data_IF_741345994994
#
_entry.id   IF_741345994994
#
_cell.length_a   1.000
_cell.length_b   1.000
_cell.length_c   1.000
_cell.angle_alpha   90.00
_cell.angle_beta   90.00
_cell.angle_gamma   90.00
#
_symmetry.space_group_name_H-M   'P 1'
#
loop_
_entity.id
_entity.type
_entity.pdbx_description
1 polymer ?
#
# COMPACT_ATOMS: atom_id res chain seq x y z
N UNK A 1 -6.77 -7.27 40.28
CA UNK A 1 -6.02 -8.32 39.05
C UNK A 1 -6.21 -8.28 37.59
N UNK A 2 -6.47 -6.83 37.28
CA UNK A 2 -6.88 -6.59 36.02
C UNK A 2 -5.26 -6.56 35.36
N UNK A 3 -4.36 -6.16 35.90
CA UNK A 3 -2.59 -6.35 35.64
C UNK A 3 -2.40 -7.14 34.31
N UNK A 4 -2.79 -8.53 34.65
CA UNK A 4 -2.33 -9.46 33.95
C UNK A 4 -2.41 -9.76 32.46
N UNK A 5 -4.02 -9.61 32.24
CA UNK A 5 -4.62 -8.96 30.60
C UNK A 5 -3.45 -8.22 30.03
N UNK A 6 -3.57 -6.96 30.44
CA UNK A 6 -2.64 -5.57 30.08
C UNK A 6 -1.03 -6.32 29.64
N UNK A 7 -0.65 -7.17 30.18
CA UNK A 7 0.96 -7.73 29.86
C UNK A 7 0.75 -8.08 28.79
N UNK A 8 -0.52 -9.35 28.75
CA UNK A 8 -0.13 -10.21 27.56
C UNK A 8 -0.65 -9.82 26.37
N UNK A 9 -1.39 -8.68 26.35
CA UNK A 9 -1.63 -8.25 24.72
C UNK A 9 -0.08 -7.34 24.70
N UNK A 10 0.32 -6.83 25.41
CA UNK A 10 1.57 -6.52 24.99
C UNK A 10 2.51 -7.18 24.18
N UNK A 11 2.74 -8.23 24.95
CA UNK A 11 3.70 -9.46 24.33
C UNK A 11 3.30 -9.71 23.02
N UNK A 12 2.07 -10.07 22.60
CA UNK A 12 2.14 -10.39 21.53
C UNK A 12 1.68 -9.28 20.64
N UNK A 13 1.74 -7.94 20.95
CA UNK A 13 2.07 -6.94 19.93
C UNK A 13 3.23 -6.99 19.07
N UNK A 14 4.39 -7.24 19.62
CA UNK A 14 5.67 -7.70 19.62
C UNK A 14 6.46 -8.43 18.82
N UNK A 15 6.27 -9.76 19.83
CA UNK A 15 6.42 -10.93 18.03
C UNK A 15 4.96 -10.71 17.10
N UNK A 16 4.26 -10.54 16.49
CA UNK A 16 3.46 -9.91 15.48
C UNK A 16 4.25 -9.13 14.68
N UNK A 17 4.76 -7.71 15.10
CA UNK A 17 5.56 -6.57 14.66
C UNK A 17 6.84 -7.71 14.25
N UNK A 18 7.94 -7.93 14.48
CA UNK A 18 8.58 -9.04 14.28
C UNK A 18 9.03 -10.04 13.42
N UNK A 19 7.44 -10.57 13.30
CA UNK A 19 6.81 -11.55 11.89
C UNK A 19 6.78 -10.95 10.87
N UNK A 20 6.23 -9.82 10.81
CA UNK A 20 5.23 -8.96 9.96
C UNK A 20 6.33 -7.86 8.94
N UNK A 21 7.28 -7.74 9.59
CA UNK A 21 8.54 -6.89 8.81
C UNK A 21 9.21 -7.78 7.73
N UNK A 22 9.91 -8.83 8.08
CA UNK A 22 10.51 -9.68 7.04
C UNK A 22 9.49 -10.40 5.87
N UNK A 23 8.63 -10.51 6.25
CA UNK A 23 7.21 -11.40 5.42
C UNK A 23 7.06 -10.32 4.37
N UNK A 24 7.00 -9.27 4.88
CA UNK A 24 6.36 -8.19 3.68
C UNK A 24 7.85 -7.50 2.48
N UNK A 25 8.78 -8.16 3.37
CA UNK A 25 10.20 -8.06 2.30
C UNK A 25 10.38 -9.23 1.44
N UNK A 26 9.84 -9.85 2.03
CA UNK A 26 10.00 -11.19 1.27
C UNK A 26 8.99 -11.27 0.17
N UNK A 27 7.73 -11.07 0.67
CA UNK A 27 6.55 -10.79 -0.33
C UNK A 27 7.03 -9.66 -1.82
N UNK A 28 7.94 -8.61 -1.60
CA UNK A 28 8.12 -7.82 -2.68
C UNK A 28 8.87 -8.39 -2.89
N UNK A 29 9.92 -8.96 -3.17
CA UNK A 29 10.98 -9.60 -3.27
C UNK A 29 11.09 -10.65 -3.58
N UNK A 30 10.34 -11.46 -3.44
CA UNK A 30 9.33 -12.63 -4.52
C UNK A 30 8.34 -11.84 -6.12
N UNK A 31 7.91 -10.58 -5.09
CA UNK A 31 7.40 -10.41 -6.71
C UNK A 31 8.18 -9.56 -7.69
N UNK A 32 9.66 -9.22 -7.19
CA UNK A 32 10.20 -8.57 -8.14
C UNK A 32 11.19 -10.05 -9.20
N UNK A 33 11.72 -10.83 -8.11
CA UNK A 33 11.83 -12.05 -8.74
C UNK A 33 10.62 -12.75 -10.09
N UNK A 34 9.86 -13.22 -9.52
CA UNK A 34 8.92 -13.25 -10.72
C UNK A 34 8.13 -12.34 -11.65
N UNK A 35 8.62 -10.76 -11.72
CA UNK A 35 8.67 -10.33 -12.78
C UNK A 35 10.26 -10.39 -13.57
N UNK A 36 11.19 -10.80 -13.10
CA UNK A 36 12.33 -11.35 -13.34
C UNK A 36 12.10 -12.51 -14.38
N UNK A 37 11.50 -12.93 -13.72
CA UNK A 37 11.05 -14.55 -14.59
C UNK A 37 10.12 -14.25 -15.96
N UNK A 38 9.56 -13.78 -15.79
CA UNK A 38 8.66 -13.22 -16.82
C UNK A 38 9.38 -12.30 -18.16
N UNK A 39 10.15 -11.57 -17.55
CA UNK A 39 10.98 -10.56 -18.44
C UNK A 39 11.72 -11.36 -19.25
N UNK A 40 12.12 -11.00 -20.75
CA UNK A 40 12.85 -11.26 -22.02
C UNK A 40 14.35 -10.16 -20.78
N UNK A 41 15.49 -11.07 -21.03
CA UNK A 41 17.07 -11.17 -20.92
C UNK A 41 16.98 -9.45 -21.36
N UNK A 42 16.84 -9.19 -22.15
CA UNK A 42 17.28 -7.44 -22.75
C UNK A 42 16.42 -6.49 -22.42
N UNK A 43 15.10 -7.01 -21.18
CA UNK A 43 14.41 -5.95 -20.77
C UNK A 43 14.25 -5.70 -19.36
N UNK A 44 15.28 -6.76 -19.02
CA UNK A 44 15.15 -7.00 -17.00
C UNK A 44 15.14 -5.40 -16.68
N UNK A 45 16.24 -4.80 -16.74
CA UNK A 45 16.36 -3.27 -16.20
C UNK A 45 15.43 -2.63 -16.33
N UNK A 46 14.02 -2.61 -17.26
CA UNK A 46 12.86 -1.29 -17.43
C UNK A 46 11.92 -2.51 -16.71
N UNK A 47 11.90 -4.19 -16.64
CA UNK A 47 11.15 -4.62 -15.27
C UNK A 47 11.20 -3.95 -14.21
N UNK A 48 12.29 -3.98 -14.04
CA UNK A 48 12.92 -4.16 -12.13
C UNK A 48 12.52 -2.18 -11.88
N UNK A 49 12.95 -1.12 -12.96
CA UNK A 49 12.43 0.00 -12.63
C UNK A 49 10.90 0.42 -12.83
N UNK A 50 10.09 -0.19 -13.60
CA UNK A 50 8.81 -0.62 -13.30
C UNK A 50 8.33 -0.75 -12.10
N UNK A 51 9.02 -1.88 -11.54
CA UNK A 51 8.36 -2.38 -10.22
C UNK A 51 8.75 -1.49 -8.88
N UNK A 52 10.03 -1.44 -9.02
CA UNK A 52 10.73 -0.10 -8.31
C UNK A 52 9.69 1.30 -8.07
N UNK A 53 9.91 1.70 -9.07
CA UNK A 53 8.50 2.80 -9.61
C UNK A 53 7.30 2.66 -8.99
N UNK A 54 6.81 1.50 -9.06
CA UNK A 54 5.44 0.96 -8.76
C UNK A 54 5.65 1.13 -6.90
N UNK A 55 6.36 0.60 -6.15
CA UNK A 55 6.73 0.10 -5.11
C UNK A 55 6.79 1.64 -4.48
N UNK A 56 7.81 2.77 -4.42
CA UNK A 56 7.70 3.84 -4.50
C UNK A 56 7.31 4.81 -4.40
N UNK A 57 5.83 4.45 -5.38
CA UNK A 57 5.09 5.44 -5.74
C UNK A 57 4.02 4.67 -4.45
N UNK A 58 3.59 3.46 -3.77
CA UNK A 58 2.81 2.43 -2.96
C UNK A 58 3.05 3.19 -1.82
N UNK A 59 4.25 3.61 -1.23
CA UNK A 59 4.37 4.09 0.34
C UNK A 59 3.81 5.28 0.17
N UNK A 60 3.62 6.51 -0.02
CA UNK A 60 3.23 7.81 0.31
C UNK A 60 1.52 7.36 0.21
N UNK A 61 0.72 6.86 -0.98
CA UNK A 61 -0.45 6.61 -1.26
C UNK A 61 -0.51 5.43 0.06
N UNK A 62 0.10 4.42 0.22
CA UNK A 62 -0.32 3.95 2.27
C UNK A 62 -0.42 4.85 3.07
N UNK A 63 0.48 5.46 3.67
CA UNK A 63 0.36 6.79 4.37
C UNK A 63 -0.75 8.01 4.08
N UNK A 64 -0.91 8.02 2.99
CA UNK A 64 -2.22 8.53 2.70
C UNK A 64 -3.81 7.91 3.11
N UNK A 65 -3.83 6.78 3.17
CA UNK A 65 -4.84 5.97 3.04
C UNK A 65 -5.09 5.30 4.89
N UNK A 66 -4.21 5.48 5.66
CA UNK A 66 -3.68 5.43 7.13
C UNK A 66 -2.98 6.65 7.43
N UNK A 67 -4.15 7.55 8.05
CA UNK A 67 -3.61 8.82 8.51
C UNK A 67 -3.34 8.64 10.50
N UNK A 68 -2.28 9.01 10.68
CA UNK A 68 -1.95 9.27 12.30
C UNK A 68 -2.71 10.26 12.87
N UNK A 69 -3.27 9.84 14.27
CA UNK A 69 -3.98 10.75 15.07
C UNK A 69 -3.01 12.71 14.84
N UNK A 70 -3.85 13.09 14.54
CA UNK A 70 -4.00 15.02 14.61
C UNK A 70 -3.16 14.93 12.58
N UNK A 71 -2.83 14.39 11.78
CA UNK A 71 -2.36 14.42 10.45
C UNK A 71 -3.70 14.15 9.73
N UNK A 72 -4.59 13.73 10.06
CA UNK A 72 -5.66 13.25 9.27
C UNK A 72 -6.73 14.60 8.82
N UNK A 73 -6.66 16.28 9.12
CA UNK A 73 -7.05 16.73 8.76
C UNK A 73 -6.17 17.51 7.42
N UNK A 74 -4.97 17.39 7.22
CA UNK A 74 -4.09 17.92 5.95
C UNK A 74 -4.30 16.33 5.11
N UNK A 75 -4.35 15.16 5.68
CA UNK A 75 -4.27 14.06 4.82
C UNK A 75 -5.32 14.16 4.02
N UNK A 76 -7.02 14.25 4.68
CA UNK A 76 -7.93 14.31 4.07
C UNK A 76 -7.61 15.21 2.99
N UNK A 77 -7.12 16.09 2.88
CA UNK A 77 -7.23 17.57 2.18
C UNK A 77 -6.70 17.11 0.67
N UNK A 78 -5.51 16.77 1.24
CA UNK A 78 -4.48 16.16 0.24
C UNK A 78 -5.40 15.04 -0.97
N UNK A 79 -5.81 14.00 0.13
CA UNK A 79 -6.54 13.04 -0.15
C UNK A 79 -7.43 12.89 -1.65
N UNK A 80 -8.23 14.44 -0.73
CA UNK A 80 -9.18 14.85 -1.88
C UNK A 80 -8.71 15.45 -2.96
N UNK A 81 -7.49 15.67 -3.08
CA UNK A 81 -6.76 16.83 -4.52
C UNK A 81 -6.74 15.98 -5.42
N UNK A 82 -5.42 14.68 -5.16
CA UNK A 82 -5.67 13.44 -5.52
C UNK A 82 -6.34 12.80 -5.74
N UNK A 83 -7.56 12.58 -5.29
CA UNK A 83 -8.72 11.71 -6.26
C UNK A 83 -9.44 12.46 -6.89
N UNK A 84 -9.40 13.84 -7.12
CA UNK A 84 -10.42 14.85 -7.73
C UNK A 84 -8.89 14.78 -9.14
N UNK A 85 -7.95 14.41 -9.10
CA UNK A 85 -6.77 14.74 -9.98
C UNK A 85 -7.27 13.55 -10.90
N UNK A 86 -7.10 12.22 -9.51
CA UNK A 86 -7.24 10.84 -10.44
C UNK A 86 -8.25 10.67 -11.04
N UNK A 87 -9.19 11.13 -10.56
CA UNK A 87 -10.70 11.19 -11.09
C UNK A 87 -11.29 11.77 -12.35
N UNK A 88 -10.83 13.15 -12.74
CA UNK A 88 -10.71 14.00 -13.59
C UNK A 88 -9.95 13.40 -14.96
N UNK A 89 -8.75 12.96 -14.47
CA UNK A 89 -7.78 11.98 -15.49
C UNK A 89 -8.37 11.27 -15.75
N UNK A 90 -8.65 9.80 -15.28
CA UNK A 90 -9.32 8.92 -15.41
C UNK A 90 -10.59 9.09 -16.31
N UNK A 91 -11.44 9.90 -15.96
CA UNK A 91 -12.85 10.44 -16.32
C UNK A 91 -12.41 10.70 -18.21
N UNK A 92 -11.11 12.01 -18.03
CA UNK A 92 -11.05 12.58 -19.36
C UNK A 92 -10.23 11.25 -20.23
N UNK A 93 -9.67 10.00 -19.49
CA UNK A 93 -8.92 9.18 -20.68
C UNK A 93 -9.83 7.99 -21.16
N UNK A 94 -10.94 7.99 -20.16
CA UNK A 94 -12.45 7.06 -20.40
C UNK A 94 -13.43 7.58 -21.36
N UNK A 95 -13.15 9.04 -21.64
CA UNK A 95 -14.32 9.60 -22.82
C UNK A 95 -13.36 9.80 -23.92
N UNK A 96 -11.93 9.07 -23.91
CA UNK A 96 -11.41 9.53 -25.30
C UNK A 96 -11.14 7.83 -25.92
N UNK A 97 -11.34 7.42 -27.19
CA UNK A 97 -10.42 6.35 -27.19
C UNK A 97 -9.57 6.15 -27.19
N UNK A 98 -8.54 6.37 -26.42
CA UNK A 98 -7.47 5.72 -26.04
C UNK A 98 -7.06 4.95 -24.92
N UNK A 99 -8.31 4.64 -24.17
CA UNK A 99 -8.31 3.43 -23.01
C UNK A 99 -8.78 2.40 -24.20
N UNK A 100 -9.46 2.35 -25.23
CA UNK A 100 -9.51 1.40 -26.21
C UNK A 100 -8.09 0.70 -26.74
N UNK A 101 -7.70 2.07 -26.65
CA UNK A 101 -6.00 1.58 -27.96
C UNK A 101 -4.99 1.31 -26.90
N UNK A 102 -5.24 1.45 -25.58
CA UNK A 102 -4.70 1.13 -24.39
C UNK A 102 -4.55 -0.28 -23.94
N UNK A 103 -6.02 -1.05 -24.16
CA UNK A 103 -6.41 -2.02 -23.79
C UNK A 103 -5.75 -2.63 -24.97
N UNK A 104 -6.18 -2.18 -26.24
CA UNK A 104 -5.45 -3.34 -27.12
C UNK A 104 -4.45 -3.29 -27.74
N UNK A 105 -3.30 -2.00 -27.26
CA UNK A 105 -2.05 -2.04 -27.50
C UNK A 105 -1.36 -3.61 -25.76
N UNK A 106 -2.09 -2.93 -25.05
CA UNK A 106 -1.61 -4.25 -24.08
C UNK A 106 -2.15 -5.73 -24.60
N UNK A 107 -3.00 -5.60 -25.07
CA UNK A 107 -3.43 -7.19 -25.89
C UNK A 107 -2.21 -7.28 -26.94
N UNK A 108 -2.21 -6.79 -27.77
CA UNK A 108 -1.41 -6.70 -28.62
C UNK A 108 0.37 -6.86 -27.89
N UNK A 109 0.40 -6.48 -26.88
CA UNK A 109 2.32 -6.30 -26.28
C UNK A 109 1.94 -6.80 -25.48
N UNK A 110 1.83 -8.30 -24.45
CA UNK A 110 1.20 -9.03 -23.25
C UNK A 110 2.77 -8.77 -22.45
N UNK A 111 4.17 -8.50 -23.22
CA UNK A 111 5.05 -7.89 -22.47
C UNK A 111 4.82 -6.21 -21.62
N UNK A 112 3.89 -5.96 -22.50
CA UNK A 112 3.49 -4.38 -21.91
C UNK A 112 2.49 -4.60 -21.07
N UNK A 113 1.56 -5.59 -20.77
CA UNK A 113 0.43 -5.75 -20.27
C UNK A 113 0.95 -6.09 -18.98
N UNK A 114 2.21 -6.93 -18.76
CA UNK A 114 2.25 -8.39 -17.92
C UNK A 114 3.37 -6.74 -16.80
N UNK A 115 3.81 -5.89 -17.61
CA UNK A 115 4.66 -4.42 -17.32
C UNK A 115 3.59 -3.52 -16.21
N UNK A 116 3.06 -3.41 -16.79
CA UNK A 116 1.76 -2.52 -16.10
C UNK A 116 0.92 -3.34 -14.72
N UNK A 117 1.04 -4.72 -15.19
CA UNK A 117 0.15 -5.72 -14.10
C UNK A 117 1.16 -5.90 -12.93
N UNK A 118 2.93 -5.97 -13.10
CA UNK A 118 3.55 -5.93 -11.91
C UNK A 118 4.13 -4.48 -11.37
N UNK A 119 3.48 -3.51 -11.72
CA UNK A 119 3.82 -1.80 -11.43
C UNK A 119 2.31 -2.33 -9.95
N UNK A 120 1.30 -2.16 -11.21
CA UNK A 120 0.18 -2.25 -9.96
C UNK A 120 0.32 -3.49 -8.88
N UNK A 121 0.62 -4.10 -9.00
CA UNK A 121 1.09 -5.47 -7.94
C UNK A 121 2.19 -4.99 -7.14
N UNK A 122 2.90 -4.19 -7.43
CA UNK A 122 4.20 -3.49 -6.47
C UNK A 122 3.42 -2.05 -5.96
N UNK A 123 2.80 -1.20 -6.34
CA UNK A 123 2.09 -0.40 -5.69
C UNK A 123 1.17 -0.73 -4.90
N UNK A 124 -0.03 -1.57 -5.21
CA UNK A 124 -0.66 -2.20 -4.37
C UNK A 124 0.13 -2.92 -2.60
N UNK A 125 0.88 -3.86 -3.18
CA UNK A 125 1.63 -4.18 -1.96
C UNK A 125 2.15 -3.41 -1.27
N UNK A 126 3.01 -2.59 -1.58
CA UNK A 126 3.64 -0.93 -0.88
C UNK A 126 2.57 -0.21 -0.20
N UNK A 127 1.94 0.13 -1.07
CA UNK A 127 0.23 0.34 -0.05
C UNK A 127 -0.27 -0.46 1.17
N UNK A 128 -0.15 -1.74 1.28
CA UNK A 128 -0.49 -2.86 1.95
C UNK A 128 0.59 -2.41 3.05
N UNK A 129 1.54 -2.78 2.56
CA UNK A 129 2.95 -3.11 3.70
C UNK A 129 3.20 -1.67 4.33
N UNK A 130 2.76 -0.20 3.81
CA UNK A 130 2.61 0.83 4.40
C UNK A 130 1.21 1.05 5.90
N UNK A 131 0.23 0.25 5.23
CA UNK A 131 -0.73 0.43 5.91
C UNK A 131 -0.34 -0.66 7.23
N UNK A 132 0.40 -2.03 7.08
CA UNK A 132 0.07 -2.56 8.63
C UNK A 132 1.45 -2.26 9.57
N UNK A 133 2.07 -1.40 8.48
CA UNK A 133 3.62 -1.09 9.54
C UNK A 133 3.09 -0.14 10.08
N UNK A 134 2.31 0.77 9.21
CA UNK A 134 1.55 2.21 10.60
C UNK A 134 0.57 1.70 11.42
N UNK A 135 -0.08 0.57 10.94
CA UNK A 135 -0.92 -0.22 12.15
C UNK A 135 -0.50 -0.68 13.76
N UNK A 136 0.79 -1.39 13.22
CA UNK A 136 1.35 -2.09 14.41
C UNK A 136 2.64 -1.20 15.01
N UNK A 137 2.89 -0.14 14.47
CA UNK A 137 4.07 1.08 15.23
C UNK A 137 3.45 1.49 16.15
N UNK A 138 1.81 2.29 16.02
CA UNK A 138 1.32 2.64 16.70
C UNK A 138 -0.21 2.00 18.00
N UNK A 139 1.08 1.13 19.04
CA UNK A 139 0.36 0.68 20.03
C UNK A 139 -0.23 1.53 20.96
N UNK A 140 -0.41 2.74 20.91
CA UNK A 140 -0.94 3.81 21.89
C UNK A 140 -2.63 3.68 21.59
N UNK A 141 -2.55 3.03 20.01
CA UNK A 141 -4.42 3.58 19.31
C UNK A 141 -5.12 2.41 20.00
N UNK A 142 -4.58 1.39 20.59
CA UNK A 142 -5.64 0.45 21.44
C UNK A 142 -5.63 1.44 22.99
N UNK A 143 -4.60 1.83 23.48
CA UNK A 143 -5.12 2.15 24.87
C UNK A 143 -5.60 2.92 24.97
N UNK A 144 -5.32 4.01 23.64
CA UNK A 144 -6.38 5.33 24.17
C UNK A 144 -7.96 5.00 24.05
N UNK A 145 -8.45 3.99 23.52
CA UNK A 145 -9.61 3.78 23.21
C UNK A 145 -10.06 2.83 24.26
N UNK A 146 -9.37 1.98 24.84
CA UNK A 146 -9.83 1.70 26.07
C UNK A 146 -10.47 2.41 26.83
N UNK A 147 -8.94 3.41 27.01
CA UNK A 147 -9.06 4.40 28.38
C UNK A 147 -11.02 5.54 27.65
N UNK A 148 -10.82 5.82 26.74
CA UNK A 148 -12.30 5.95 26.24
C UNK A 148 -13.84 5.98 26.62
N UNK A 149 -13.36 4.47 26.61
CA UNK A 149 -14.47 3.76 26.70
C UNK A 149 -14.72 3.27 27.98
N UNK A 150 -13.73 3.78 29.16
CA UNK A 150 -14.32 3.39 30.39
C UNK A 150 -15.18 4.75 31.12
N UNK A 151 -14.59 6.58 30.05
CA UNK A 151 -15.51 7.18 30.63
C UNK A 151 -17.29 7.01 30.56
N UNK A 152 -17.83 7.08 32.14
CA UNK A 152 -18.91 7.36 31.74
C UNK A 152 -20.19 7.88 31.07
N UNK A 153 -20.64 7.83 30.09
CA UNK A 153 -21.60 8.67 29.82
C UNK A 153 -22.42 9.02 30.98
N UNK A 154 -22.25 10.11 30.90
CA UNK A 154 -22.91 11.17 31.88
C UNK A 154 -24.22 11.45 31.20
#
# INVERSE_FOLDING_TARGET
MMKGKIFEIWTNSSTTFKLAMPTTWVMGSALILLGCKLSPSDQLALTWVVCLTGYMLGIPLGMLVSPHKGEGRNFRVIGSYLLTLFSGYVLSKLSSPGIEKWIADAAANPLRGGRIMLFLSSLVLAVVQTFILRAYLEPKRAKDQFEENKKPTT
#
